data_IF_782860061509
#
_entry.id   IF_782860061509
#
_cell.length_a   1.000
_cell.length_b   1.000
_cell.length_c   1.000
_cell.angle_alpha   90.00
_cell.angle_beta   90.00
_cell.angle_gamma   90.00
#
_symmetry.space_group_name_H-M   'P 1'
#
loop_
_entity.id
_entity.type
_entity.pdbx_description
1 polymer ?
#
# COMPACT_ATOMS: atom_id res chain seq x y z
N UNK A 1 -25.60 11.17 -1.98
CA UNK A 1 -23.60 10.74 -1.15
C UNK A 1 -23.48 9.66 -1.36
N UNK A 2 -22.59 9.40 -1.72
CA UNK A 2 -21.82 7.68 -2.30
C UNK A 2 -20.85 7.43 -0.49
N UNK A 3 -21.54 6.54 0.16
CA UNK A 3 -20.91 5.63 1.64
C UNK A 3 -19.91 4.80 0.73
N UNK A 4 -18.44 4.89 1.78
CA UNK A 4 -17.31 4.53 1.04
C UNK A 4 -17.36 3.04 2.33
N UNK A 5 -16.97 2.08 2.12
CA UNK A 5 -16.72 0.49 2.51
C UNK A 5 -15.62 0.70 3.42
N UNK A 6 -15.61 1.15 4.98
CA UNK A 6 -14.25 1.10 5.24
C UNK A 6 -13.58 0.32 6.24
N UNK A 7 -12.68 -0.45 6.32
CA UNK A 7 -12.04 -1.53 6.84
C UNK A 7 -11.78 -1.07 8.62
N UNK A 8 -10.67 0.40 7.89
CA UNK A 8 -10.38 0.66 9.32
C UNK A 8 -9.77 2.00 8.76
N UNK A 9 -9.68 2.54 9.70
CA UNK A 9 -9.49 4.35 10.13
C UNK A 9 -8.57 4.85 11.40
N UNK A 10 -7.29 5.20 11.00
CA UNK A 10 -6.36 5.40 12.23
C UNK A 10 -5.25 5.88 12.14
N UNK A 11 -5.00 6.66 13.38
CA UNK A 11 -4.00 7.78 12.85
C UNK A 11 -2.04 7.11 13.33
N UNK A 12 -1.55 7.21 12.56
CA UNK A 12 -0.43 6.60 12.45
C UNK A 12 1.26 7.78 12.01
N UNK A 13 1.82 6.87 11.39
CA UNK A 13 2.94 7.52 10.29
C UNK A 13 3.31 6.75 8.86
N UNK A 14 3.25 7.29 7.93
CA UNK A 14 3.89 6.79 6.74
C UNK A 14 5.20 5.91 6.88
N UNK A 15 4.85 4.31 6.93
CA UNK A 15 6.19 3.46 7.29
C UNK A 15 6.86 3.11 5.95
N UNK A 16 6.54 3.34 4.67
CA UNK A 16 7.45 3.50 3.13
C UNK A 16 7.58 4.51 2.43
N UNK A 17 8.41 4.30 1.54
CA UNK A 17 8.11 5.22 0.64
C UNK A 17 8.76 6.44 0.79
N UNK A 18 8.41 7.46 -0.11
CA UNK A 18 9.25 8.73 0.36
C UNK A 18 8.62 9.85 0.86
N UNK A 19 7.45 9.60 1.77
CA UNK A 19 7.38 10.25 2.98
C UNK A 19 7.59 9.10 4.06
N UNK A 20 8.45 8.58 3.72
CA UNK A 20 8.56 7.65 5.55
C UNK A 20 8.92 8.76 6.79
N UNK A 21 8.07 7.90 7.92
CA UNK A 21 8.07 8.97 9.14
C UNK A 21 7.03 10.52 9.09
N UNK A 22 6.43 10.35 7.62
CA UNK A 22 5.21 11.70 7.92
C UNK A 22 4.26 11.02 9.03
N UNK A 23 3.46 12.10 9.94
CA UNK A 23 2.40 12.04 10.30
C UNK A 23 1.45 11.47 9.39
N UNK A 24 0.65 10.56 9.42
CA UNK A 24 -0.52 10.37 8.85
C UNK A 24 -1.65 9.40 9.32
N UNK A 25 -2.71 9.82 8.49
CA UNK A 25 -4.34 9.06 8.63
C UNK A 25 -4.46 7.87 7.85
N UNK A 26 -4.54 7.04 8.16
CA UNK A 26 -4.64 6.18 7.19
C UNK A 26 -6.36 5.46 6.99
N UNK A 27 -6.63 5.76 5.82
CA UNK A 27 -7.68 5.17 5.66
C UNK A 27 -8.09 4.00 4.94
N UNK A 28 -8.23 2.96 5.18
CA UNK A 28 -8.18 1.68 4.98
C UNK A 28 -10.02 0.98 4.34
N UNK A 29 -9.95 1.21 2.77
CA UNK A 29 -11.06 0.72 2.23
C UNK A 29 -11.12 -1.10 2.34
N UNK A 30 -12.45 -1.25 2.28
CA UNK A 30 -12.66 -2.56 1.91
C UNK A 30 -13.13 -3.20 0.53
N UNK A 31 -12.75 -3.89 0.16
CA UNK A 31 -12.28 -4.81 -1.02
C UNK A 31 -11.43 -5.17 -2.50
N UNK A 32 -11.19 -6.17 -2.72
CA UNK A 32 -9.93 -6.16 -3.48
C UNK A 32 -10.25 -7.20 -4.38
N UNK A 33 -10.36 -7.08 -6.03
CA UNK A 33 -10.51 -8.20 -6.57
C UNK A 33 -9.21 -8.61 -7.19
N UNK A 34 -8.07 -8.42 -6.68
CA UNK A 34 -6.34 -8.61 -7.12
C UNK A 34 -5.98 -9.95 -6.05
N UNK A 35 -6.52 -9.83 -4.91
CA UNK A 35 -6.58 -10.84 -4.41
C UNK A 35 -4.90 -11.53 -4.37
N UNK A 36 -4.09 -11.12 -3.81
CA UNK A 36 -2.18 -11.28 -3.69
C UNK A 36 -2.33 -12.81 -2.52
N UNK A 37 -1.61 -13.64 -3.38
CA UNK A 37 -1.92 -14.64 -2.24
C UNK A 37 -0.47 -14.37 -0.74
N UNK A 38 0.36 -13.26 -0.68
CA UNK A 38 1.18 -12.65 0.51
C UNK A 38 0.42 -11.56 0.39
N UNK A 39 -0.94 -10.99 0.65
CA UNK A 39 -1.45 -9.88 0.97
C UNK A 39 -1.15 -10.02 2.54
N UNK A 40 -0.67 -8.91 2.74
CA UNK A 40 -0.97 -8.44 4.40
C UNK A 40 -1.66 -7.78 5.03
N UNK A 41 -2.94 -7.21 4.40
CA UNK A 41 -3.95 -6.84 5.01
C UNK A 41 -5.57 -7.87 3.67
N UNK A 42 -5.50 -9.13 4.22
CA UNK A 42 -6.44 -10.02 4.03
C UNK A 42 -8.16 -9.60 4.56
N UNK A 43 -8.09 -8.87 5.85
CA UNK A 43 -9.17 -8.56 6.18
C UNK A 43 -10.19 -7.45 5.12
N UNK A 44 -9.42 -7.22 4.23
CA UNK A 44 -10.18 -6.30 3.56
C UNK A 44 -10.50 -6.61 2.21
N UNK A 45 -10.54 -8.72 2.10
CA UNK A 45 -10.99 -9.00 0.82
C UNK A 45 -11.26 -10.75 0.95
N UNK A 46 -10.27 -10.77 1.80
CA UNK A 46 -10.24 -12.54 2.20
C UNK A 46 -11.61 -13.14 3.52
N UNK A 47 -12.49 -13.97 3.28
CA UNK A 47 -14.08 -14.54 2.85
C UNK A 47 -13.79 -14.72 4.91
N UNK A 48 -12.88 -15.46 5.13
CA UNK A 48 -12.77 -15.85 6.54
C UNK A 48 -12.30 -14.67 7.54
N UNK A 49 -11.69 -13.79 6.75
CA UNK A 49 -10.86 -12.60 7.41
C UNK A 49 -11.89 -11.03 7.51
N UNK A 50 -12.93 -10.91 6.59
CA UNK A 50 -13.65 -9.53 6.57
C UNK A 50 -14.27 -9.27 7.44
N UNK A 51 -13.99 -8.12 8.34
CA UNK A 51 -14.99 -7.87 9.46
C UNK A 51 -16.75 -8.18 8.94
N UNK A 52 -17.47 -8.64 10.56
CA UNK A 52 -18.64 -8.56 10.19
C UNK A 52 -19.49 -6.78 10.11
N UNK A 53 -18.42 -5.89 10.71
CA UNK A 53 -18.68 -4.54 10.83
C UNK A 53 -18.31 -3.81 9.93
N UNK A 54 -17.62 -3.98 9.01
CA UNK A 54 -17.30 -3.12 7.68
C UNK A 54 -18.26 -1.87 7.65
N UNK A 55 -17.73 -0.45 8.28
CA UNK A 55 -18.51 0.45 8.39
C UNK A 55 -18.56 1.13 7.10
N UNK A 56 -19.93 1.55 6.84
CA UNK A 56 -20.44 2.87 5.59
C UNK A 56 -19.97 4.45 6.16
N UNK A 57 -18.65 4.73 5.61
CA UNK A 57 -18.94 5.73 6.17
C UNK A 57 -18.93 7.19 5.22
N UNK A 58 -19.45 8.24 5.40
CA UNK A 58 -19.90 9.36 4.82
C UNK A 58 -18.46 10.16 4.67
N UNK A 59 -17.87 10.38 3.13
CA UNK A 59 -17.04 10.83 3.00
C UNK A 59 -16.23 12.27 3.77
N UNK A 60 -17.57 13.25 4.15
CA UNK A 60 -17.31 14.52 5.13
C UNK A 60 -16.87 13.84 6.08
N UNK A 61 -17.38 12.73 7.05
CA UNK A 61 -17.04 12.17 8.38
C UNK A 61 -15.57 11.85 8.59
N UNK A 62 -15.46 10.85 7.08
CA UNK A 62 -13.57 10.64 6.89
C UNK A 62 -12.93 12.15 6.88
N UNK A 63 -13.07 12.93 6.51
CA UNK A 63 -12.29 14.17 6.34
C UNK A 63 -12.37 14.69 7.58
N UNK A 64 -13.05 14.85 8.29
CA UNK A 64 -13.20 15.37 9.42
C UNK A 64 -12.35 14.65 10.56
N UNK A 65 -12.62 13.38 10.75
CA UNK A 65 -11.72 12.92 11.54
C UNK A 65 -9.86 12.51 11.20
N UNK A 66 -9.70 12.74 10.12
CA UNK A 66 -8.35 12.91 9.53
C UNK A 66 -8.20 14.47 9.97
N UNK A 67 -8.86 15.62 10.02
CA UNK A 67 -8.50 16.89 9.94
C UNK A 67 -7.81 16.77 11.77
N UNK A 68 -8.94 15.86 12.56
CA UNK A 68 -9.29 16.10 13.71
C UNK A 68 -8.01 15.85 14.39
N UNK A 69 -7.27 14.31 13.67
CA UNK A 69 -6.19 13.73 13.85
C UNK A 69 -5.04 14.65 14.06
N UNK A 70 -4.73 16.07 13.14
CA UNK A 70 -3.53 16.76 13.07
C UNK A 70 -2.61 16.12 12.29
N UNK A 71 -2.98 15.32 11.62
CA UNK A 71 -2.05 14.49 10.53
C UNK A 71 -1.20 15.36 9.35
N UNK A 72 0.07 15.05 9.08
CA UNK A 72 0.16 16.16 7.98
C UNK A 72 -0.20 15.40 6.70
N UNK A 73 -0.46 13.93 6.12
CA UNK A 73 -0.97 13.47 5.36
C UNK A 73 -2.40 12.64 5.22
N UNK A 74 -2.89 12.48 4.57
CA UNK A 74 -4.00 11.61 4.47
C UNK A 74 -3.86 10.11 3.56
N UNK A 75 -3.48 8.92 3.98
CA UNK A 75 -3.28 7.93 3.08
C UNK A 75 -4.09 6.89 2.84
N UNK A 76 -5.06 7.22 1.27
CA UNK A 76 -5.76 5.81 0.83
C UNK A 76 -5.20 5.14 0.87
N UNK A 77 -6.01 4.03 0.93
CA UNK A 77 -5.18 2.69 0.94
C UNK A 77 -6.80 1.65 0.89
N UNK A 78 -6.10 0.14 1.30
CA UNK A 78 -6.99 -0.75 1.65
C UNK A 78 -6.62 -2.10 0.95
N UNK A 79 -7.60 -2.74 0.23
CA UNK A 79 -7.71 -3.69 -0.67
C UNK A 79 -7.19 -2.99 -1.85
N UNK A 80 -8.33 -2.87 -2.37
CA UNK A 80 -7.68 -1.63 -3.73
C UNK A 80 -8.66 -0.43 -3.88
N UNK A 81 -7.89 0.56 -3.07
CA UNK A 81 -8.97 1.90 -2.79
C UNK A 81 -9.38 2.49 -4.62
N UNK A 82 -9.17 2.14 -5.44
CA UNK A 82 -9.03 2.28 -6.77
C UNK A 82 -10.53 2.01 -7.34
N UNK A 83 -10.79 0.64 -6.96
CA UNK A 83 -12.47 0.23 -7.31
C UNK A 83 -13.60 1.25 -6.42
N UNK A 84 -13.26 2.23 -5.97
CA UNK A 84 -14.53 3.13 -5.48
C UNK A 84 -14.13 4.21 -5.52
N UNK A 85 -15.28 5.50 -6.05
CA UNK A 85 -14.82 7.05 -6.89
C UNK A 85 -14.87 8.10 -5.46
N UNK A 86 -13.65 7.87 -5.35
CA UNK A 86 -13.10 8.82 -4.49
C UNK A 86 -13.11 10.45 -4.40
N UNK A 87 -14.01 10.58 -5.19
CA UNK A 87 -14.03 12.47 -5.85
C UNK A 87 -14.40 13.36 -4.78
N UNK A 88 -15.82 12.45 -3.64
CA UNK A 88 -16.26 13.70 -2.63
C UNK A 88 -15.60 13.21 -1.64
N UNK A 89 -14.43 12.31 -1.06
CA UNK A 89 -13.36 12.37 0.26
C UNK A 89 -12.55 12.80 -0.63
N UNK A 90 -11.91 12.81 -1.54
CA UNK A 90 -10.67 13.53 -1.86
C UNK A 90 -10.95 14.98 -1.73
N UNK A 91 -11.83 15.82 -2.20
CA UNK A 91 -12.17 17.12 -2.45
C UNK A 91 -12.54 17.20 -1.05
N UNK A 92 -13.43 16.55 -0.13
CA UNK A 92 -13.56 17.05 1.31
C UNK A 92 -12.01 16.89 1.85
N UNK A 93 -11.47 16.26 1.99
CA UNK A 93 -9.82 16.75 2.27
C UNK A 93 -9.13 17.41 1.83
N UNK A 94 -9.41 18.20 0.90
CA UNK A 94 -8.71 19.18 0.24
C UNK A 94 -9.17 20.40 0.93
N UNK A 95 -10.50 20.09 0.96
CA UNK A 95 -10.72 21.80 1.87
C UNK A 95 -10.64 22.22 3.19
N UNK A 96 -9.94 20.97 3.36
CA UNK A 96 -9.60 21.23 4.64
C UNK A 96 -8.02 21.26 4.57
N UNK A 97 -7.09 21.40 3.72
CA UNK A 97 -5.48 21.51 2.91
C UNK A 97 -4.87 20.44 3.34
N UNK A 98 -5.62 19.05 3.75
CA UNK A 98 -4.90 17.98 3.47
C UNK A 98 -4.66 17.42 2.33
N UNK A 99 -3.13 17.31 2.35
CA UNK A 99 -2.45 16.39 1.26
C UNK A 99 -3.08 14.93 1.01
N UNK A 100 -3.36 14.45 0.22
CA UNK A 100 -4.05 12.89 0.00
C UNK A 100 -2.92 12.23 -0.74
N UNK A 101 -2.62 10.95 -0.56
CA UNK A 101 -1.85 9.87 -1.07
C UNK A 101 -2.94 8.82 -1.31
N UNK A 102 -2.28 8.08 -2.49
CA UNK A 102 -3.47 7.12 -2.76
C UNK A 102 -2.13 5.90 -2.73
N UNK A 103 -2.09 4.79 -2.04
CA UNK A 103 -1.71 3.28 -2.50
C UNK A 103 -2.82 2.56 -3.19
N UNK A 104 -2.33 2.09 -4.59
CA UNK A 104 -3.11 1.34 -4.97
C UNK A 104 -2.08 0.33 -6.16
N UNK A 105 -2.49 -0.60 -6.86
CA UNK A 105 -2.01 -1.61 -7.62
C UNK A 105 -2.19 -1.20 -9.49
N UNK A 106 -2.44 0.23 -9.38
CA UNK A 106 -2.79 0.69 -10.49
C UNK A 106 -3.77 0.37 -11.65
N UNK A 107 -3.90 -0.68 -11.25
CA UNK A 107 -4.88 -1.66 -12.22
C UNK A 107 -6.54 -0.86 -12.82
N UNK A 108 -6.99 0.03 -12.21
CA UNK A 108 -8.07 -0.08 -11.75
C UNK A 108 -8.22 1.83 -12.44
N UNK A 109 -8.90 2.86 -13.35
CA UNK A 109 -9.36 3.91 -13.16
C UNK A 109 -9.49 4.73 -12.23
N UNK A 110 -8.44 6.05 -11.93
CA UNK A 110 -8.20 6.64 -10.65
C UNK A 110 -9.47 7.52 -10.55
N UNK A 111 -10.33 7.80 -9.93
CA UNK A 111 -11.32 8.45 -9.19
C UNK A 111 -11.27 9.50 -8.36
N UNK A 112 -10.57 10.48 -8.61
CA UNK A 112 -10.33 11.44 -7.54
C UNK A 112 -9.15 12.45 -7.37
N UNK A 113 -8.97 13.29 -6.63
CA UNK A 113 -7.67 14.26 -6.49
C UNK A 113 -6.32 13.74 -5.63
N UNK A 114 -5.11 13.47 -6.12
CA UNK A 114 -4.45 12.84 -5.32
C UNK A 114 -3.54 13.41 -5.35
N UNK A 115 -2.40 14.24 -4.52
CA UNK A 115 -1.44 14.75 -3.76
C UNK A 115 0.02 14.10 -4.36
N UNK A 116 -0.45 12.98 -4.19
CA UNK A 116 0.83 11.72 -4.21
C UNK A 116 0.19 10.67 -5.10
N UNK A 117 0.82 9.84 -5.75
CA UNK A 117 0.18 8.11 -6.27
C UNK A 117 1.49 7.30 -6.12
N UNK A 118 1.35 6.27 -4.90
CA UNK A 118 2.54 5.40 -5.26
C UNK A 118 1.87 4.19 -5.87
N UNK A 119 1.85 3.35 -6.74
CA UNK A 119 1.68 2.21 -7.65
C UNK A 119 2.40 1.20 -6.90
N UNK A 120 2.05 0.27 -6.81
CA UNK A 120 2.57 -1.34 -6.28
C UNK A 120 2.10 -2.01 -7.22
N UNK A 121 2.74 -2.16 -8.47
CA UNK A 121 2.03 -3.20 -9.06
C UNK A 121 2.14 -4.90 -8.83
N UNK A 122 1.09 -5.44 -9.64
CA UNK A 122 0.36 -6.88 -9.22
C UNK A 122 0.48 -7.37 -10.85
N UNK A 123 1.24 -8.73 -10.75
CA UNK A 123 1.15 -9.84 -11.92
C UNK A 123 -0.29 -10.39 -12.32
N UNK A 124 -1.40 -10.63 -11.40
CA UNK A 124 -2.77 -10.78 -11.83
C UNK A 124 -3.33 -9.56 -12.04
N UNK A 125 -2.96 -8.30 -12.06
CA UNK A 125 -3.71 -7.25 -12.62
C UNK A 125 -2.82 -5.64 -12.36
N UNK A 126 -2.08 -5.78 -13.98
CA UNK A 126 -1.14 -5.24 -14.51
C UNK A 126 -1.63 -3.39 -14.30
N UNK A 127 -0.66 -2.88 -13.96
CA UNK A 127 -1.17 -1.47 -13.52
C UNK A 127 -1.39 -0.30 -15.40
N UNK A 128 -2.21 0.11 -15.47
CA UNK A 128 -2.71 1.22 -16.66
C UNK A 128 -1.60 1.94 -16.82
N UNK A 129 -1.49 1.93 -18.64
CA UNK A 129 -0.14 3.26 -18.79
C UNK A 129 -0.63 4.96 -17.94
N UNK A 130 -1.85 5.38 -18.37
CA UNK A 130 -1.79 6.40 -17.50
C UNK A 130 -1.79 6.49 -16.17
N UNK A 131 -1.71 5.29 -15.37
CA UNK A 131 -1.42 5.64 -13.65
C UNK A 131 -0.23 5.37 -13.57
N UNK A 132 0.78 4.90 -14.09
CA UNK A 132 2.12 4.78 -14.59
C UNK A 132 2.46 6.36 -14.58
N UNK A 133 1.91 6.80 -15.57
CA UNK A 133 2.37 8.04 -15.81
C UNK A 133 2.09 9.24 -14.77
N UNK A 134 0.97 8.69 -14.40
CA UNK A 134 0.62 10.08 -13.16
C UNK A 134 1.43 9.31 -11.90
N UNK A 135 2.09 8.15 -11.58
CA UNK A 135 2.59 7.61 -10.39
C UNK A 135 4.15 8.91 -9.81
N UNK A 136 3.95 8.85 -8.70
CA UNK A 136 5.44 9.56 -8.24
C UNK A 136 6.09 8.61 -7.77
N UNK A 137 5.84 7.75 -7.34
CA UNK A 137 6.75 6.37 -7.18
C UNK A 137 6.19 5.04 -7.62
N UNK A 138 7.13 3.91 -7.32
CA UNK A 138 6.54 2.36 -7.50
C UNK A 138 6.94 2.01 -6.25
N UNK A 139 6.50 0.92 -6.14
CA UNK A 139 6.81 -0.27 -4.81
C UNK A 139 6.77 -1.13 -5.39
N UNK A 140 7.81 -2.03 -5.40
CA UNK A 140 8.21 -3.47 -6.21
C UNK A 140 7.85 -4.25 -5.15
N UNK A 141 7.19 -5.25 -4.84
CA UNK A 141 7.35 -6.26 -3.96
C UNK A 141 8.37 -7.51 -4.89
N UNK A 142 9.09 -7.85 -3.72
CA UNK A 142 10.54 -8.54 -4.20
C UNK A 142 10.65 -9.79 -3.50
N UNK A 143 10.24 -11.12 -4.16
CA UNK A 143 10.21 -12.56 -3.57
C UNK A 143 11.65 -13.28 -3.71
N UNK A 144 12.43 -12.44 -5.06
CA UNK A 144 13.89 -12.94 -5.71
C UNK A 144 14.50 -11.91 -6.42
N UNK A 145 15.42 -12.16 -7.10
CA UNK A 145 16.17 -11.72 -8.57
C UNK A 145 15.39 -11.54 -9.43
N UNK A 146 14.90 -12.82 -9.74
CA UNK A 146 13.73 -12.76 -11.02
C UNK A 146 12.93 -11.98 -10.70
N UNK A 147 11.57 -12.05 -10.25
CA UNK A 147 10.75 -10.58 -9.94
C UNK A 147 11.59 -9.64 -9.83
N UNK A 148 12.23 -9.41 -9.42
CA UNK A 148 12.78 -7.52 -9.91
C UNK A 148 13.08 -7.34 -11.30
N UNK A 149 14.06 -8.49 -12.27
CA UNK A 149 14.32 -8.70 -13.54
C UNK A 149 13.08 -8.64 -14.45
N UNK A 150 11.26 -9.15 -13.68
CA UNK A 150 10.24 -9.13 -14.51
C UNK A 150 10.21 -8.13 -14.24
N UNK A 151 9.91 -7.13 -13.26
CA UNK A 151 9.19 -6.18 -13.55
C UNK A 151 9.78 -5.23 -14.14
N UNK A 152 11.24 -4.93 -14.01
CA UNK A 152 11.76 -3.95 -14.63
C UNK A 152 11.93 -4.20 -16.15
N UNK A 153 11.70 -5.49 -16.72
CA UNK A 153 11.30 -5.45 -17.86
C UNK A 153 9.85 -5.01 -18.64
N UNK A 154 8.80 -5.44 -17.16
CA UNK A 154 7.52 -4.97 -17.64
C UNK A 154 7.09 -3.57 -17.80
N UNK A 155 7.92 -2.81 -16.90
CA UNK A 155 7.88 -1.55 -16.89
C UNK A 155 8.51 -0.89 -17.61
N UNK A 156 9.54 -1.28 -18.21
CA UNK A 156 10.27 -0.81 -19.32
C UNK A 156 9.62 0.23 -20.09
N UNK A 157 9.97 1.80 -20.10
CA UNK A 157 9.35 3.12 -21.05
C UNK A 157 8.07 3.17 -20.49
N UNK A 158 7.44 2.62 -19.65
CA UNK A 158 5.90 3.11 -19.23
C UNK A 158 5.92 3.90 -18.38
N UNK A 159 7.06 4.27 -17.30
CA UNK A 159 7.25 5.24 -16.49
C UNK A 159 8.01 6.55 -16.48
N UNK A 160 8.34 7.30 -15.85
CA UNK A 160 9.16 8.11 -15.29
C UNK A 160 9.29 8.92 -14.39
N UNK A 161 9.04 7.85 -13.13
CA UNK A 161 9.24 7.89 -11.76
C UNK A 161 10.72 7.72 -11.24
N UNK A 162 10.74 8.66 -10.43
CA UNK A 162 12.53 8.69 -10.28
C UNK A 162 12.68 7.75 -8.94
N UNK A 163 11.54 7.20 -8.04
CA UNK A 163 11.72 6.65 -6.99
C UNK A 163 10.80 5.55 -6.98
N UNK A 164 11.86 4.05 -7.38
CA UNK A 164 11.43 2.40 -7.58
C UNK A 164 11.96 1.79 -6.55
N UNK A 165 11.04 1.51 -5.13
CA UNK A 165 11.04 1.06 -4.46
C UNK A 165 11.53 -0.23 -3.93
N UNK A 166 12.10 -1.10 -4.07
CA UNK A 166 11.93 -2.39 -3.84
C UNK A 166 12.08 -2.54 -2.55
N UNK A 167 10.85 -4.01 -2.22
CA UNK A 167 10.31 -3.95 -0.64
C UNK A 167 10.59 -5.69 -0.62
N UNK A 168 11.01 -6.38 0.11
CA UNK A 168 11.02 -7.78 0.41
C UNK A 168 9.70 -7.97 0.53
N UNK A 169 8.95 -9.25 0.24
CA UNK A 169 7.93 -10.41 0.52
C UNK A 169 7.99 -10.47 2.14
N UNK A 170 7.05 -9.87 2.83
CA UNK A 170 7.10 -9.39 4.30
C UNK A 170 7.03 -10.91 4.71
N UNK A 171 6.15 -11.88 4.13
CA UNK A 171 6.64 -13.15 4.80
C UNK A 171 7.62 -13.91 4.84
N UNK A 172 8.24 -13.82 3.96
CA UNK A 172 9.81 -14.11 4.05
C UNK A 172 10.87 -13.37 5.11
N UNK A 173 10.25 -12.54 5.62
CA UNK A 173 10.76 -12.00 7.16
C UNK A 173 10.43 -12.30 8.03
N UNK A 174 9.28 -12.77 8.22
CA UNK A 174 8.60 -13.24 9.53
C UNK A 174 8.45 -14.75 10.17
N UNK A 175 8.85 -15.46 8.69
CA UNK A 175 8.83 -16.77 9.42
C UNK A 175 10.26 -17.45 9.21
N UNK A 176 10.77 -18.18 10.26
CA UNK A 176 11.76 -18.62 10.91
C UNK A 176 12.28 -20.38 10.12
N UNK A 177 11.13 -20.17 9.23
CA UNK A 177 11.17 -21.18 8.47
C UNK A 177 11.79 -20.86 7.57
N UNK A 178 11.54 -19.94 6.55
CA UNK A 178 12.12 -19.02 5.70
C UNK A 178 13.15 -18.25 5.74
N UNK A 179 13.26 -18.48 7.38
CA UNK A 179 14.69 -16.86 7.61
C UNK A 179 15.82 -16.61 6.16
N UNK A 180 16.31 -17.54 5.74
CA UNK A 180 17.53 -17.88 5.14
C UNK A 180 16.97 -17.39 3.49
N UNK A 181 15.88 -17.48 3.23
CA UNK A 181 14.94 -17.23 2.37
C UNK A 181 15.39 -15.54 2.29
N UNK A 182 14.51 -15.11 3.26
CA UNK A 182 14.49 -13.68 4.07
C UNK A 182 15.70 -12.97 3.73
N UNK A 183 17.02 -13.12 4.03
CA UNK A 183 18.21 -12.61 4.31
C UNK A 183 18.49 -12.87 2.57
N UNK A 184 18.24 -13.51 2.13
CA UNK A 184 18.57 -13.50 0.40
C UNK A 184 17.63 -12.64 -0.02
N UNK A 185 17.16 -12.50 0.24
CA UNK A 185 15.95 -11.41 -0.63
C UNK A 185 16.80 -9.89 -0.12
N UNK A 186 17.01 -9.99 1.18
CA UNK A 186 17.24 -8.51 1.62
C UNK A 186 18.68 -8.06 0.99
N UNK A 187 19.46 -9.58 0.59
CA UNK A 187 20.71 -9.74 0.13
C UNK A 187 20.55 -9.08 -1.43
N UNK A 188 20.17 -10.07 -2.14
CA UNK A 188 19.08 -8.88 -3.49
C UNK A 188 19.34 -7.75 -3.74
N UNK A 189 18.15 -7.23 -2.79
CA UNK A 189 18.14 -5.82 -3.11
C UNK A 189 19.06 -5.09 -3.08
N UNK A 190 20.15 -5.16 -1.58
CA UNK A 190 21.23 -4.47 -1.49
C UNK A 190 21.90 -4.76 -2.93
N UNK A 191 22.26 -5.77 -3.37
CA UNK A 191 23.05 -5.93 -4.16
C UNK A 191 22.37 -4.95 -5.96
N UNK A 192 21.17 -5.22 -6.04
CA UNK A 192 20.87 -4.43 -7.02
C UNK A 192 20.56 -2.69 -7.12
N UNK A 193 20.35 -2.61 -5.94
CA UNK A 193 20.59 -1.37 -6.08
C UNK A 193 21.86 -0.66 -5.83
N UNK A 194 22.49 -0.85 -5.50
CA UNK A 194 24.35 -0.70 -5.47
C UNK A 194 24.85 -0.95 -6.98
N UNK A 195 24.19 -1.83 -7.86
CA UNK A 195 24.42 -2.28 -9.07
C UNK A 195 24.04 -1.38 -9.97
N UNK A 196 22.83 -1.19 -9.22
CA UNK A 196 21.99 -0.16 -11.12
C UNK A 196 22.13 1.39 -10.68
N UNK A 197 21.57 1.60 -9.02
CA UNK A 197 21.60 2.75 -8.58
C UNK A 197 20.00 3.26 -9.19
N UNK A 198 20.05 4.79 -8.68
CA UNK A 198 19.13 5.19 -9.31
C UNK A 198 18.31 4.81 -11.01
N UNK A 199 17.14 4.52 -10.75
CA UNK A 199 15.62 5.26 -9.82
C UNK A 199 15.52 3.85 -9.07
N UNK A 200 15.88 2.99 -8.54
CA UNK A 200 16.00 1.92 -7.56
C UNK A 200 16.30 2.21 -6.16
N UNK A 201 16.05 2.06 -5.09
CA UNK A 201 15.66 2.14 -3.87
C UNK A 201 15.08 1.05 -2.57
N UNK A 202 16.43 0.44 -1.85
CA UNK A 202 15.67 -0.12 -0.98
C UNK A 202 14.86 0.80 -0.43
N UNK A 203 14.01 -0.85 0.10
CA UNK A 203 12.68 -0.40 0.75
C UNK A 203 12.18 -1.50 1.92
N UNK A 204 11.57 -0.79 2.68
CA UNK A 204 10.80 -1.33 4.43
C UNK A 204 10.10 -1.14 4.49
N UNK A 205 8.77 -1.96 5.17
CA UNK A 205 8.04 -1.97 5.88
C UNK A 205 8.35 -1.37 7.43
N UNK A 206 8.77 -0.29 7.28
CA UNK A 206 9.45 -0.05 8.97
C UNK A 206 8.40 0.22 10.11
N UNK A 207 7.19 0.40 9.40
CA UNK A 207 5.69 0.45 10.73
C UNK A 207 5.58 -0.50 11.33
N UNK A 208 5.92 -1.81 10.61
CA UNK A 208 5.57 -3.41 11.16
C UNK A 208 7.27 -3.13 12.12
N UNK A 209 8.00 -2.74 12.23
CA UNK A 209 9.03 -2.84 12.91
C UNK A 209 9.03 -1.95 14.10
N UNK A 210 8.36 -1.04 14.43
CA UNK A 210 7.78 -0.31 15.22
C UNK A 210 6.36 -0.48 16.00
N UNK A 211 5.49 -1.61 15.05
CA UNK A 211 4.33 -2.11 15.58
C UNK A 211 3.38 -0.83 15.53
N UNK A 212 3.62 0.21 14.92
CA UNK A 212 3.19 1.52 15.23
C UNK A 212 1.80 1.55 14.79
N UNK A 213 1.06 0.85 14.03
CA UNK A 213 -0.05 1.00 13.71
C UNK A 213 -1.25 0.18 14.57
N UNK A 214 -0.30 -0.54 15.66
CA UNK A 214 -1.19 -1.36 16.60
C UNK A 214 -1.01 -0.48 17.75
N UNK A 215 -0.62 0.81 17.92
CA UNK A 215 -0.82 1.55 19.08
C UNK A 215 -1.99 2.82 18.84
N UNK A 216 -2.53 2.53 17.36
CA UNK A 216 -4.05 3.33 17.89
C UNK A 216 -5.01 2.19 18.31
N UNK A 217 -5.69 2.81 19.28
CA UNK A 217 -6.75 1.42 18.81
C UNK A 217 -7.92 1.54 17.95
N UNK A 218 -8.00 2.15 17.11
CA UNK A 218 -9.13 1.96 15.96
C UNK A 218 -8.63 1.29 14.65
N UNK A 219 -7.07 0.90 14.94
CA UNK A 219 -6.45 0.27 14.27
C UNK A 219 -7.22 -1.13 13.95
N UNK A 220 -7.14 -2.10 13.46
CA UNK A 220 -7.31 -3.45 13.49
C UNK A 220 -6.35 -4.19 12.99
N UNK A 221 -6.03 -5.56 13.98
CA UNK A 221 -5.00 -6.29 13.74
C UNK A 221 -4.97 -6.59 12.19
N UNK A 222 -3.85 -6.48 11.62
CA UNK A 222 -3.22 -6.97 10.24
C UNK A 222 -3.80 -8.78 10.39
N UNK A 223 -4.24 -8.98 9.61
CA UNK A 223 -4.42 -10.56 8.62
C UNK A 223 -3.53 -10.42 7.61
N UNK A 224 -1.88 -10.93 7.92
CA UNK A 224 -1.34 -11.01 7.11
C UNK A 224 -2.02 -12.85 6.86
N UNK A 225 -1.72 -12.77 5.02
CA UNK A 225 -1.93 -14.03 4.57
C UNK A 225 -0.22 -14.05 3.57
N UNK A 226 0.37 -14.59 4.78
CA UNK A 226 1.61 -14.58 4.57
C UNK A 226 2.17 -16.07 3.19
N UNK A 227 1.84 -15.39 2.24
CA UNK A 227 1.94 -16.00 1.10
C UNK A 227 1.45 -17.37 0.98
N UNK A 228 0.89 -18.39 1.60
CA UNK A 228 0.18 -19.37 2.04
C UNK A 228 -0.74 -19.79 2.43
N UNK A 229 -1.93 -19.85 2.62
CA UNK A 229 -2.56 -20.43 3.35
C UNK A 229 -2.76 -21.39 3.85
N UNK A 230 -2.11 -22.51 3.11
CA UNK A 230 -1.66 -23.77 3.25
C UNK A 230 -0.61 -23.88 4.45
N UNK A 231 0.29 -22.76 4.33
CA UNK A 231 1.38 -23.24 5.95
C UNK A 231 1.48 -22.24 6.61
N UNK A 232 -0.24 -21.75 6.76
CA UNK A 232 -0.34 -21.15 8.27
C UNK A 232 0.23 -19.46 8.34
N UNK A 233 0.73 -19.11 7.40
CA UNK A 233 1.55 -18.27 7.03
C UNK A 233 0.68 -17.16 6.61
#
# INVERSE_FOLDING_TARGET
MNLLPVNERFHTWQGEGCHLGKSAYFIRLQGCPVKCPWCDSAGTWHPDYVPEDVEKADPEALAESAFASGCEIVVLTGGEPAIHDLHDLTHALRIRSLPVHLETCGAFELHGDFSWITVSPKWDALPLDRNLADAHELKIIVEDETSIRKWVSELEGRHQVENVWLHPEWSLLNDESVKADGEKVLRTISEWVKKHGAPYRAGYQLHKVYDVDQMDPASRTLVPLGGDPERGI
#
